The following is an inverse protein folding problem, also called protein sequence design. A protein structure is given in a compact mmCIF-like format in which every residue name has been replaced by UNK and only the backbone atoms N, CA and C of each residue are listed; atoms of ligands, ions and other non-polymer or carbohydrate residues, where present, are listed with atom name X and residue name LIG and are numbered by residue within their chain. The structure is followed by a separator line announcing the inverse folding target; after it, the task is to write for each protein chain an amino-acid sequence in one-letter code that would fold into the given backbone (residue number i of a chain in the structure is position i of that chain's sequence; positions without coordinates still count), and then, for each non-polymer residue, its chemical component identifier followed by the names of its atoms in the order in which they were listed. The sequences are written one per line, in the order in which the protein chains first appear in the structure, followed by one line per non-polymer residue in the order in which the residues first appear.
data_IF_014070142940
#
_entry.id   IF_014070142940
#
_cell.length_a   1.000
_cell.length_b   1.000
_cell.length_c   1.000
_cell.angle_alpha   90.00
_cell.angle_beta   90.00
_cell.angle_gamma   90.00
#
_symmetry.space_group_name_H-M   'P 1'
#
loop_
_entity.id
_entity.type
_entity.pdbx_description
1 polymer ?
#
# COMPACT_ATOMS: atom_id res chain seq x y z
N UNK A 1 24.81 -13.63 9.14
CA UNK A 1 25.16 -12.52 8.55
C UNK A 1 23.58 -11.29 9.02
N UNK A 2 24.19 -10.29 9.21
CA UNK A 2 22.81 -9.63 9.44
C UNK A 2 22.85 -8.66 8.64
N UNK A 3 21.35 -8.57 8.06
CA UNK A 3 20.86 -7.90 7.00
C UNK A 3 21.18 -6.44 7.54
N UNK A 4 22.47 -5.95 6.90
CA UNK A 4 22.67 -4.47 7.06
C UNK A 4 21.66 -3.89 5.44
N UNK A 5 21.00 -3.50 6.28
CA UNK A 5 20.43 -2.29 5.08
C UNK A 5 20.68 -1.35 4.73
N UNK A 6 22.20 -0.88 4.28
CA UNK A 6 22.53 0.27 3.69
C UNK A 6 21.41 1.11 3.24
N UNK A 7 22.32 2.28 3.70
CA UNK A 7 21.36 3.20 3.27
C UNK A 7 21.05 3.81 1.58
N UNK A 8 20.59 3.58 1.01
CA UNK A 8 20.77 3.75 -0.95
C UNK A 8 20.17 5.79 -0.38
N UNK A 9 20.77 6.23 -1.18
CA UNK A 9 20.60 7.91 -1.29
C UNK A 9 19.21 7.78 -1.55
N UNK A 10 18.15 9.07 -1.76
CA UNK A 10 16.87 9.06 -2.35
C UNK A 10 16.83 9.78 -3.61
N UNK A 11 16.14 9.09 -4.72
CA UNK A 11 16.41 9.56 -6.26
C UNK A 11 15.85 10.85 -6.52
N UNK A 12 15.23 11.43 -5.10
CA UNK A 12 14.75 12.57 -5.05
C UNK A 12 15.49 12.91 -3.08
N UNK A 13 16.57 14.37 -3.24
CA UNK A 13 16.81 14.61 -1.85
C UNK A 13 15.62 15.33 -1.11
N UNK A 14 15.68 15.46 0.59
CA UNK A 14 14.74 15.44 1.78
C UNK A 14 14.22 17.10 0.96
N UNK A 15 15.00 17.71 0.66
CA UNK A 15 14.55 19.14 0.35
C UNK A 15 14.14 19.87 -0.79
N UNK A 16 14.31 18.55 -2.26
CA UNK A 16 14.15 18.80 -3.58
C UNK A 16 12.46 19.36 -3.61
N UNK A 17 11.98 20.17 -4.71
CA UNK A 17 11.36 20.74 -4.93
C UNK A 17 10.20 19.30 -5.49
N UNK A 18 9.26 18.56 -5.07
CA UNK A 18 8.45 17.05 -5.66
C UNK A 18 7.79 17.03 -7.11
N UNK A 19 7.35 18.03 -6.76
CA UNK A 19 6.45 18.58 -8.25
C UNK A 19 7.68 18.63 -10.06
N UNK A 20 8.83 18.41 -9.94
CA UNK A 20 8.94 18.16 -11.05
C UNK A 20 9.29 16.44 -11.11
N UNK A 21 9.81 15.90 -10.12
CA UNK A 21 9.89 14.39 -10.28
C UNK A 21 8.30 14.01 -9.81
N UNK A 22 7.60 13.94 -9.74
CA UNK A 22 5.90 13.46 -9.27
C UNK A 22 4.90 14.52 -10.04
N UNK A 23 4.82 14.22 -10.95
CA UNK A 23 3.69 15.13 -11.55
C UNK A 23 2.82 14.98 -11.07
N UNK A 24 1.44 15.24 -10.96
CA UNK A 24 0.21 15.36 -10.21
C UNK A 24 -0.55 13.82 -11.31
N UNK A 25 -0.57 13.91 -12.61
CA UNK A 25 -0.71 12.81 -13.29
C UNK A 25 -0.05 11.71 -13.03
N UNK A 26 0.84 11.29 -12.34
CA UNK A 26 1.42 9.78 -12.20
C UNK A 26 1.17 9.65 -10.51
N UNK A 27 0.82 10.19 -9.83
CA UNK A 27 0.43 9.97 -8.81
C UNK A 27 -1.14 9.04 -8.59
N UNK A 28 -0.68 8.13 -7.56
CA UNK A 28 -2.13 7.03 -7.68
C UNK A 28 -2.43 7.12 -6.09
N UNK A 29 -2.66 8.06 -5.27
CA UNK A 29 -2.40 7.97 -4.06
C UNK A 29 -4.23 7.64 -3.92
N UNK A 30 -4.81 6.94 -2.76
CA UNK A 30 -6.00 6.72 -2.97
C UNK A 30 -6.33 7.03 -1.71
N UNK A 31 -5.20 7.80 -0.53
CA UNK A 31 -5.57 8.77 0.97
C UNK A 31 -4.47 9.93 0.55
N UNK A 32 -4.52 10.57 1.53
CA UNK A 32 -3.92 12.15 1.59
C UNK A 32 -2.63 11.66 1.58
N UNK A 33 -1.77 12.16 1.46
CA UNK A 33 0.04 12.60 1.52
C UNK A 33 0.35 13.56 1.72
N UNK A 34 0.60 13.84 2.51
CA UNK A 34 2.13 14.79 2.80
C UNK A 34 3.29 14.51 1.67
N UNK A 35 4.07 15.90 1.71
CA UNK A 35 5.15 15.76 0.65
C UNK A 35 6.34 14.24 0.80
N UNK A 36 6.69 14.15 2.21
CA UNK A 36 7.63 13.00 2.89
C UNK A 36 7.09 11.85 2.55
N UNK A 37 5.64 11.64 2.32
CA UNK A 37 4.65 10.33 2.11
C UNK A 37 4.61 9.97 0.71
N UNK A 38 4.29 11.53 -0.09
CA UNK A 38 4.24 11.37 -1.33
C UNK A 38 5.64 10.65 -1.75
N UNK A 39 6.69 11.10 -1.67
CA UNK A 39 8.27 11.04 -1.71
C UNK A 39 8.09 9.40 -1.53
N UNK A 40 8.32 8.80 -0.44
CA UNK A 40 8.21 7.10 -0.08
C UNK A 40 7.56 6.23 -0.49
N UNK A 41 6.17 6.94 -1.49
CA UNK A 41 5.78 6.22 -1.89
C UNK A 41 5.93 5.89 -3.34
N UNK A 42 6.80 7.41 -4.02
CA UNK A 42 7.02 7.22 -5.32
C UNK A 42 8.11 6.46 -5.09
N UNK A 43 9.38 6.34 -4.44
CA UNK A 43 10.41 5.51 -3.99
C UNK A 43 10.25 3.93 -3.81
N UNK A 44 9.13 3.63 -3.39
CA UNK A 44 8.93 2.24 -3.20
C UNK A 44 8.48 2.10 -5.01
N UNK A 45 7.31 2.48 -4.45
CA UNK A 45 7.13 2.57 -6.85
C UNK A 45 8.23 2.29 -7.57
N UNK A 46 9.41 3.19 -7.66
CA UNK A 46 10.17 2.83 -8.22
C UNK A 46 11.29 1.60 -7.77
N UNK A 47 10.99 0.67 -6.91
CA UNK A 47 10.81 -0.32 -6.25
C UNK A 47 12.44 -0.37 -5.55
N UNK A 48 12.47 0.65 -4.87
CA UNK A 48 13.39 0.89 -3.69
C UNK A 48 12.78 0.21 -2.60
N UNK A 49 13.48 -0.21 -1.56
CA UNK A 49 13.41 -0.88 -0.77
C UNK A 49 14.04 0.68 0.81
N UNK A 50 12.79 0.82 1.77
CA UNK A 50 12.77 2.15 2.62
C UNK A 50 12.84 1.55 3.92
N UNK A 51 13.12 2.35 4.87
CA UNK A 51 12.64 2.19 6.32
C UNK A 51 12.01 3.66 6.45
N UNK A 52 10.84 3.46 6.72
CA UNK A 52 10.09 4.64 7.05
C UNK A 52 9.59 5.20 8.57
N UNK A 53 10.42 5.77 9.23
CA UNK A 53 9.75 6.18 10.81
C UNK A 53 9.30 7.50 10.67
N UNK A 54 9.11 8.04 12.14
CA UNK A 54 7.80 8.96 12.36
C UNK A 54 7.36 9.06 13.73
N UNK A 55 7.09 10.20 13.93
CA UNK A 55 6.47 10.46 15.57
C UNK A 55 5.07 9.20 15.05
N UNK A 56 4.78 9.37 16.78
CA UNK A 56 2.97 8.79 16.18
C UNK A 56 2.35 9.14 15.78
N UNK A 57 0.61 9.41 14.81
CA UNK A 57 -0.04 9.99 14.24
C UNK A 57 0.44 10.76 12.74
N UNK A 58 1.73 10.32 12.74
CA UNK A 58 2.28 10.71 11.46
C UNK A 58 1.66 10.33 9.88
N UNK A 59 0.68 9.37 10.59
CA UNK A 59 0.18 8.72 9.37
C UNK A 59 0.82 7.56 8.74
N UNK A 60 1.72 6.84 9.02
CA UNK A 60 2.43 5.90 8.42
C UNK A 60 1.55 4.57 8.24
N UNK A 61 0.06 4.70 8.67
CA UNK A 61 -0.88 3.49 8.77
C UNK A 61 -1.63 3.81 7.17
N UNK A 62 -1.58 5.11 6.80
CA UNK A 62 -1.89 5.66 5.81
C UNK A 62 -1.13 5.65 4.51
N UNK A 63 0.12 5.62 4.58
CA UNK A 63 1.27 5.93 3.61
C UNK A 63 1.53 4.06 3.52
N UNK A 64 1.03 3.38 4.53
CA UNK A 64 1.47 1.80 4.26
C UNK A 64 0.41 1.60 2.97
N UNK A 65 -1.50 2.08 3.27
CA UNK A 65 -1.65 1.87 2.38
C UNK A 65 -2.20 2.30 1.02
N UNK A 66 -1.84 3.36 0.90
CA UNK A 66 -1.18 4.04 -0.21
C UNK A 66 -0.10 2.93 -1.03
N UNK A 67 1.11 2.32 -0.64
CA UNK A 67 1.75 1.86 -1.35
C UNK A 67 1.20 0.31 -1.43
N UNK A 68 0.22 -0.51 -0.68
CA UNK A 68 -0.52 -1.31 -0.92
C UNK A 68 -1.19 -1.22 -2.42
N UNK A 69 -2.22 0.06 -2.49
CA UNK A 69 -2.84 0.28 -3.34
C UNK A 69 -2.25 0.32 -4.51
N UNK A 70 -0.97 1.27 -4.78
CA UNK A 70 -0.24 1.52 -5.48
C UNK A 70 -0.03 0.55 -6.18
N UNK A 71 0.62 -0.29 -5.36
CA UNK A 71 1.06 -1.79 -5.75
C UNK A 71 0.41 -2.84 -6.45
N UNK A 72 -1.02 -2.80 -5.57
CA UNK A 72 -2.11 -3.65 -6.64
C UNK A 72 -2.57 -2.93 -7.57
N UNK A 73 -3.09 -1.60 -7.95
CA UNK A 73 -2.79 -0.96 -9.81
C UNK A 73 -1.88 -1.23 -10.44
N UNK A 74 -0.46 -1.57 -9.69
CA UNK A 74 0.44 -2.09 -10.71
C UNK A 74 0.62 -2.80 -11.19
N UNK A 75 -0.09 -4.54 -10.43
CA UNK A 75 -0.64 -5.69 -10.45
C UNK A 75 -0.18 -6.79 -9.54
N UNK A 76 0.78 -5.72 -9.14
CA UNK A 76 1.71 -6.51 -7.91
C UNK A 76 0.63 -7.36 -7.04
N UNK A 77 1.65 -8.48 -6.70
CA UNK A 77 0.90 -9.02 -5.33
C UNK A 77 1.99 -8.47 -4.20
N UNK A 78 0.90 -8.28 -2.74
CA UNK A 78 1.41 -7.94 -1.91
C UNK A 78 1.43 -8.39 -0.54
N UNK A 79 2.80 -8.89 0.40
CA UNK A 79 2.48 -9.43 1.49
C UNK A 79 2.73 -8.64 2.37
N UNK A 80 1.54 -8.42 3.65
CA UNK A 80 1.37 -7.14 4.61
C UNK A 80 1.80 -8.16 5.97
N UNK A 81 3.04 -7.50 6.70
CA UNK A 81 3.59 -8.61 8.15
C UNK A 81 3.42 -7.46 9.09
N UNK A 82 3.15 -7.41 9.82
CA UNK A 82 3.59 -6.59 11.66
C UNK A 82 3.55 -7.24 12.69
N UNK A 83 4.26 -6.99 13.87
CA UNK A 83 4.44 -7.89 14.71
C UNK A 83 3.01 -7.60 15.69
N UNK A 84 2.32 -6.53 15.47
CA UNK A 84 0.76 -6.48 16.64
C UNK A 84 -0.24 -6.90 15.59
N UNK A 85 -1.41 -7.32 15.81
CA UNK A 85 -2.95 -7.81 15.21
C UNK A 85 -3.60 -6.28 15.17
N UNK A 86 -2.81 -5.09 15.87
CA UNK A 86 -3.67 -3.96 16.13
C UNK A 86 -3.83 -3.36 14.74
N UNK A 87 -1.43 -3.37 14.25
CA UNK A 87 -1.46 -2.32 13.44
C UNK A 87 -1.89 -2.80 11.52
N UNK A 88 -1.76 -4.46 11.79
CA UNK A 88 -3.10 -5.26 10.66
C UNK A 88 -4.44 -4.65 10.02
N UNK A 89 -5.11 -4.57 11.54
CA UNK A 89 -6.36 -4.08 11.47
C UNK A 89 -6.46 -2.73 11.02
N UNK A 90 -5.94 -1.79 11.39
CA UNK A 90 -5.84 -0.57 10.98
C UNK A 90 -5.40 -0.48 9.78
N UNK A 91 -4.24 -1.01 8.96
CA UNK A 91 -4.03 -0.85 7.35
C UNK A 91 -5.28 -1.50 6.97
N UNK A 92 -5.72 -2.53 7.51
CA UNK A 92 -7.43 -3.39 6.76
C UNK A 92 -8.74 -2.15 6.89
N UNK A 93 -8.79 -1.98 7.88
CA UNK A 93 -9.98 -0.96 7.60
C UNK A 93 -9.72 0.11 6.86
N UNK A 94 -8.54 0.89 6.76
CA UNK A 94 -8.19 2.21 6.21
C UNK A 94 -8.38 1.22 4.16
N UNK A 95 -7.66 0.17 4.13
CA UNK A 95 -8.11 -0.23 2.84
C UNK A 95 -10.00 -0.73 2.21
N UNK A 96 -10.55 -1.37 3.67
CA UNK A 96 -12.22 -1.19 3.71
C UNK A 96 -12.58 -0.15 3.54
N UNK A 97 -12.03 1.24 4.05
CA UNK A 97 -13.08 2.49 3.72
C UNK A 97 -12.49 3.19 2.47
N UNK A 98 -11.73 2.72 1.39
CA UNK A 98 -11.82 3.05 0.06
C UNK A 98 -12.02 2.23 -0.55
N UNK A 99 -12.52 1.15 -0.40
CA UNK A 99 -13.59 -0.33 -1.07
C UNK A 99 -12.28 -1.31 -1.60
N UNK A 100 -10.97 -1.16 -1.45
CA UNK A 100 -10.06 -2.24 -1.29
C UNK A 100 -10.11 -3.35 -0.16
N UNK A 101 -11.04 -3.36 0.30
CA UNK A 101 -10.68 -4.26 1.43
C UNK A 101 -11.15 -5.93 0.67
N UNK A 102 -11.78 -5.90 -0.44
CA UNK A 102 -12.33 -7.04 -1.27
C UNK A 102 -10.87 -7.74 -2.19
N UNK A 103 -9.72 -7.01 -1.82
CA UNK A 103 -8.38 -7.14 -2.51
C UNK A 103 -7.56 -7.91 -1.68
N UNK A 104 -8.23 -8.20 -0.21
CA UNK A 104 -7.16 -8.24 1.05
C UNK A 104 -7.80 -9.95 1.20
N UNK A 105 -6.78 -10.87 1.76
CA UNK A 105 -6.64 -12.49 1.95
C UNK A 105 -5.78 -11.86 3.51
N UNK A 106 -6.75 -12.26 4.69
CA UNK A 106 -6.13 -12.08 6.36
C UNK A 106 -6.16 -13.77 6.37
N UNK A 107 -4.79 -13.83 6.93
CA UNK A 107 -4.30 -15.03 7.09
C UNK A 107 -3.36 -14.78 9.35
N UNK A 108 -4.66 -14.78 10.07
CA UNK A 108 -4.45 -14.69 11.31
C UNK A 108 -4.28 -16.07 11.73
N UNK A 109 -3.24 -16.46 12.44
CA UNK A 109 -3.60 -18.01 13.42
C UNK A 109 -4.60 -18.31 14.14
N UNK A 110 -5.44 -17.53 14.75
CA UNK A 110 -6.55 -17.63 15.61
C UNK A 110 -7.93 -17.81 15.08
N UNK A 111 -8.24 -17.25 14.13
CA UNK A 111 -9.22 -16.76 13.15
C UNK A 111 -9.75 -17.54 11.75
N UNK A 112 -8.44 -17.55 11.21
CA UNK A 112 -8.20 -18.41 9.40
C UNK A 112 -8.06 -19.93 9.89
N UNK A 113 -9.32 -20.08 9.94
CA UNK A 113 -9.22 -21.89 9.85
C UNK A 113 -9.18 -21.70 8.28
N UNK A 114 -9.09 -23.51 7.45
CA UNK A 114 -8.94 -23.72 6.26
C UNK A 114 -10.07 -23.11 5.75
N UNK A 115 -11.35 -23.35 6.56
CA UNK A 115 -12.88 -23.05 5.70
C UNK A 115 -12.71 -21.50 5.51
N UNK A 116 -12.50 -20.97 6.36
CA UNK A 116 -12.59 -19.55 6.38
C UNK A 116 -11.61 -18.47 5.15
N UNK A 117 -10.58 -19.78 4.98
CA UNK A 117 -9.50 -19.08 3.77
C UNK A 117 -10.39 -19.44 2.77
N UNK A 118 -10.66 -20.60 2.32
CA UNK A 118 -11.59 -20.84 1.11
C UNK A 118 -13.51 -20.51 1.23
N UNK A 119 -13.29 -20.12 1.90
CA UNK A 119 -14.78 -18.90 2.09
C UNK A 119 -14.46 -17.45 1.09
N UNK A 120 -13.70 -16.72 2.07
CA UNK A 120 -12.83 -15.92 0.91
C UNK A 120 -12.46 -15.62 -0.15
N UNK A 121 -11.75 -16.59 -0.39
CA UNK A 121 -11.53 -16.83 -1.92
C UNK A 121 -12.21 -17.49 -3.00
N UNK A 122 -13.28 -17.35 -2.66
CA UNK A 122 -14.85 -17.79 -3.20
C UNK A 122 -15.44 -16.69 -3.59
N UNK A 123 -15.72 -15.40 -1.90
CA UNK A 123 -16.19 -14.38 -2.23
C UNK A 123 -15.71 -13.57 -3.40
N UNK A 124 -14.28 -13.50 -2.88
CA UNK A 124 -13.70 -12.99 -4.07
C UNK A 124 -13.18 -13.25 -5.53
N UNK A 125 -13.42 -14.51 -5.52
CA UNK A 125 -14.19 -15.22 -7.04
C UNK A 125 -15.00 -14.44 -7.78
N UNK A 126 -16.19 -14.67 -6.77
CA UNK A 126 -17.49 -14.50 -6.91
C UNK A 126 -18.00 -12.85 -7.36
N UNK A 127 -16.95 -11.81 -7.42
CA UNK A 127 -17.14 -10.64 -7.17
C UNK A 127 -16.59 -10.10 -9.17
N UNK A 128 -16.26 -11.19 -9.92
CA UNK A 128 -15.57 -11.20 -10.80
C UNK A 128 -14.20 -10.18 -11.46
N UNK A 129 -14.17 -9.68 -12.01
CA UNK A 129 -12.99 -9.40 -12.42
C UNK A 129 -12.83 -7.42 -12.36
N UNK A 130 -12.23 -6.78 -12.05
CA UNK A 130 -12.58 -5.04 -11.98
C UNK A 130 -13.06 -4.78 -13.28
N UNK A 131 -14.16 -4.17 -13.17
CA UNK A 131 -14.81 -3.44 -14.51
C UNK A 131 -13.84 -1.98 -14.66
N UNK A 132 -12.56 -2.26 -15.19
CA UNK A 132 -12.31 -0.76 -15.44
C UNK A 132 -13.28 0.03 -16.45
N UNK A 133 -14.03 1.17 -16.27
CA UNK A 133 -14.16 2.30 -17.28
C UNK A 133 -13.40 2.53 -18.11
N UNK A 134 -13.09 1.86 -19.42
CA UNK A 134 -12.38 2.76 -19.91
C UNK A 134 -12.73 4.27 -20.51
N UNK A 135 -12.28 5.20 -19.32
CA UNK A 135 -12.31 6.77 -19.78
C UNK A 135 -11.66 7.21 -21.06
N UNK A 136 -12.75 7.02 -22.08
CA UNK A 136 -11.83 7.52 -23.77
C UNK A 136 -11.79 9.25 -23.07
N UNK A 137 -10.66 9.62 -22.99
CA UNK A 137 -10.75 11.22 -22.79
C UNK A 137 -11.17 12.21 -24.30
N UNK A 138 -11.44 13.47 -24.26
CA UNK A 138 -11.61 14.03 -25.57
C UNK A 138 -10.55 13.68 -26.57
#
# INVERSE_FOLDING_TARGET
MPLSFEPEEGLIGEDDKIDPHVPPSAQIHVMDADSSQTLAIEEVRRGRNLVIQGPPGTGKSQTIANLIAGAVAGGRKVLFVAEKMAALDVVKRRLDAIGLGAVCLELHSNKANKRAVLDELRRTKELGRPLYAVVYGP
#
